data_IF_111801082291
#
_entry.id   IF_111801082291
#
_cell.length_a   1.000
_cell.length_b   1.000
_cell.length_c   1.000
_cell.angle_alpha   90.00
_cell.angle_beta   90.00
_cell.angle_gamma   90.00
#
_symmetry.space_group_name_H-M   'P 1'
#
loop_
_entity.id
_entity.type
_entity.pdbx_description
1 polymer ?
#
# COMPACT_ATOMS: atom_id res chain seq x y z
N UNK A 1 10.67 17.43 37.09
CA UNK A 1 9.05 17.31 36.44
C UNK A 1 8.33 18.05 35.99
N UNK A 2 9.42 18.49 34.77
CA UNK A 2 9.28 19.90 33.81
C UNK A 2 9.02 19.53 32.53
N UNK A 3 9.67 18.75 31.96
CA UNK A 3 9.82 17.82 30.17
C UNK A 3 8.33 17.15 30.33
N UNK A 4 7.47 16.41 30.80
CA UNK A 4 6.50 15.48 30.22
C UNK A 4 5.09 16.65 30.13
N UNK A 5 5.16 18.17 31.08
CA UNK A 5 3.90 18.64 30.29
C UNK A 5 4.56 19.91 29.22
N UNK A 6 5.35 20.01 29.04
CA UNK A 6 6.06 20.37 27.06
C UNK A 6 6.06 19.57 26.39
N UNK A 7 6.13 18.21 26.39
CA UNK A 7 5.62 17.40 25.61
C UNK A 7 4.35 17.45 24.94
N UNK A 8 3.09 17.14 26.04
CA UNK A 8 2.09 16.90 26.53
C UNK A 8 1.45 18.29 25.82
N UNK A 9 1.84 19.59 25.94
CA UNK A 9 1.60 20.84 25.29
C UNK A 9 1.72 20.74 23.56
N UNK A 10 3.07 20.05 23.19
CA UNK A 10 3.61 19.97 21.72
C UNK A 10 2.60 18.96 21.15
N UNK A 11 1.79 17.88 21.54
CA UNK A 11 1.49 16.88 20.83
C UNK A 11 -0.14 17.18 21.05
N UNK A 12 -0.68 17.73 21.60
CA UNK A 12 -1.92 18.32 21.89
C UNK A 12 -2.08 19.38 20.87
N UNK A 13 -1.04 19.92 20.01
CA UNK A 13 -1.48 21.04 19.03
C UNK A 13 -0.98 19.85 17.29
N UNK A 14 -0.25 19.11 17.86
CA UNK A 14 -0.40 18.58 16.66
C UNK A 14 -1.44 17.45 15.88
N UNK A 15 -2.14 17.26 17.12
CA UNK A 15 -3.08 16.31 17.15
C UNK A 15 -4.65 17.06 17.07
N UNK A 16 -4.52 18.15 17.24
CA UNK A 16 -5.18 19.09 16.47
C UNK A 16 -5.64 19.69 14.72
N UNK A 17 -4.07 19.05 14.36
CA UNK A 17 -3.83 19.41 12.78
C UNK A 17 -4.27 17.98 12.30
N UNK A 18 -3.78 16.80 13.12
CA UNK A 18 -3.65 15.62 12.54
C UNK A 18 -4.40 14.62 12.86
N UNK A 19 -5.45 13.54 12.41
CA UNK A 19 -6.49 12.94 13.14
C UNK A 19 -5.30 11.59 13.25
N UNK A 20 -5.78 10.90 15.11
CA UNK A 20 -4.60 9.84 15.62
C UNK A 20 -4.85 9.07 14.10
N UNK A 21 -3.55 8.79 13.85
CA UNK A 21 -3.02 6.99 13.39
C UNK A 21 -3.67 5.72 14.08
N UNK A 22 -4.85 5.40 13.08
CA UNK A 22 -5.46 4.05 13.42
C UNK A 22 -5.06 2.91 12.36
N UNK A 23 -4.12 3.23 11.22
CA UNK A 23 -4.01 2.06 10.76
C UNK A 23 -5.38 2.33 8.92
N UNK A 24 -5.95 3.37 9.36
CA UNK A 24 -7.39 3.15 8.11
C UNK A 24 -6.91 4.03 6.76
N UNK A 25 -6.02 5.11 7.35
CA UNK A 25 -4.89 5.47 6.10
C UNK A 25 -3.66 4.95 5.73
N UNK A 26 -3.16 5.27 4.68
CA UNK A 26 -1.93 4.46 4.60
C UNK A 26 -0.94 5.24 5.38
N UNK A 27 -0.33 5.04 6.03
CA UNK A 27 1.07 5.85 7.09
C UNK A 27 1.73 6.49 6.01
N UNK A 28 2.04 6.12 5.03
CA UNK A 28 2.36 7.51 4.33
C UNK A 28 1.73 8.83 4.53
N UNK A 29 0.86 9.26 4.09
CA UNK A 29 -0.09 9.78 4.08
C UNK A 29 -0.56 10.35 4.94
N UNK A 30 -0.54 9.69 6.44
CA UNK A 30 -0.46 9.81 8.09
C UNK A 30 0.68 10.50 7.90
N UNK A 31 1.76 10.19 8.09
CA UNK A 31 2.94 10.66 8.20
C UNK A 31 3.56 12.05 7.94
N UNK A 32 3.39 12.37 6.65
CA UNK A 32 3.19 13.66 6.02
C UNK A 32 2.50 14.54 6.27
N UNK A 33 1.33 14.26 6.78
CA UNK A 33 -0.08 14.92 7.53
C UNK A 33 1.24 15.65 8.82
N UNK A 34 1.79 14.53 9.47
CA UNK A 34 2.33 14.45 10.75
C UNK A 34 3.26 15.56 10.61
N UNK A 35 4.10 15.27 9.59
CA UNK A 35 5.39 15.93 9.45
C UNK A 35 5.43 17.56 9.23
N UNK A 36 4.08 18.00 8.06
CA UNK A 36 3.69 19.65 8.00
C UNK A 36 2.91 20.03 9.02
N UNK A 37 1.92 19.40 10.12
CA UNK A 37 1.70 19.45 11.25
C UNK A 37 2.67 20.12 12.29
N UNK A 38 3.99 18.94 12.73
CA UNK A 38 5.15 19.37 13.25
C UNK A 38 5.91 20.62 12.87
N UNK A 39 5.95 20.84 11.52
CA UNK A 39 6.30 22.29 10.88
C UNK A 39 5.92 23.70 11.44
N UNK A 40 4.70 23.18 11.30
CA UNK A 40 3.16 24.73 11.51
C UNK A 40 3.96 24.43 13.24
N UNK A 41 3.72 23.60 13.81
CA UNK A 41 4.13 23.90 15.17
C UNK A 41 5.38 24.45 15.70
N UNK A 42 6.48 24.56 14.64
CA UNK A 42 7.78 24.81 14.54
C UNK A 42 8.54 24.33 16.15
N UNK A 43 7.89 22.51 15.45
CA UNK A 43 8.55 21.20 16.60
C UNK A 43 9.83 20.52 15.53
N UNK A 44 11.09 20.54 16.27
CA UNK A 44 12.15 20.23 15.59
C UNK A 44 12.01 18.50 15.18
N UNK A 45 13.10 18.19 14.51
CA UNK A 45 12.82 16.71 13.78
C UNK A 45 13.16 15.95 14.78
N UNK A 46 14.51 15.95 15.90
CA UNK A 46 14.39 15.27 17.44
C UNK A 46 13.25 15.48 18.54
N UNK A 47 12.26 16.19 18.39
CA UNK A 47 11.34 15.94 18.88
C UNK A 47 9.93 15.29 18.15
N UNK A 48 9.34 15.49 17.13
CA UNK A 48 8.94 14.80 16.38
C UNK A 48 8.94 13.47 16.49
N UNK A 49 9.84 12.75 16.11
CA UNK A 49 10.06 11.38 16.83
C UNK A 49 10.28 11.28 17.63
N UNK A 50 9.75 12.04 18.91
CA UNK A 50 9.21 11.34 19.97
C UNK A 50 8.09 11.80 20.23
N UNK A 51 6.91 12.36 19.94
CA UNK A 51 5.78 13.16 20.25
C UNK A 51 5.24 11.89 19.08
N UNK A 52 5.35 10.92 18.06
CA UNK A 52 4.39 10.73 17.17
C UNK A 52 3.69 9.23 17.96
N UNK A 53 4.39 9.04 18.82
CA UNK A 53 3.63 7.80 19.75
C UNK A 53 2.66 8.34 20.40
N UNK A 54 2.64 10.12 20.85
CA UNK A 54 1.20 10.35 21.24
C UNK A 54 -0.10 10.36 20.43
N UNK A 55 0.50 10.71 18.87
CA UNK A 55 -0.24 10.78 17.88
C UNK A 55 -0.79 9.26 17.13
N UNK A 56 -0.38 7.95 17.53
CA UNK A 56 -1.11 6.70 17.52
C UNK A 56 -2.27 6.07 18.35
N UNK A 57 -3.46 5.49 17.45
CA UNK A 57 -4.28 5.03 18.48
C UNK A 57 -3.86 4.24 19.28
N UNK A 58 -4.45 3.50 20.51
CA UNK A 58 -3.62 2.61 21.61
C UNK A 58 -3.18 1.53 20.92
N UNK A 59 -4.41 0.58 20.10
CA UNK A 59 -4.11 -0.23 19.26
C UNK A 59 -2.61 -0.43 18.80
N UNK A 60 -2.57 0.49 17.95
CA UNK A 60 -1.40 0.44 17.24
C UNK A 60 0.55 0.59 18.07
N UNK A 61 -0.09 1.63 19.23
CA UNK A 61 0.92 1.84 20.01
C UNK A 61 1.25 0.91 21.18
N UNK A 62 0.37 -0.34 21.25
CA UNK A 62 0.50 -1.56 21.59
C UNK A 62 1.42 -2.86 20.84
N UNK A 63 0.38 -2.62 19.47
CA UNK A 63 0.91 -3.30 18.51
C UNK A 63 2.74 -2.88 18.06
N UNK A 64 3.31 -1.92 18.43
CA UNK A 64 4.73 -1.14 18.23
C UNK A 64 5.42 -1.15 19.90
N UNK A 65 5.23 -1.96 20.69
CA UNK A 65 5.33 -2.34 21.83
C UNK A 65 6.40 -3.22 21.44
N UNK A 66 7.24 -3.44 20.44
CA UNK A 66 8.47 -5.21 20.15
C UNK A 66 9.84 -4.24 20.31
N UNK A 67 10.55 -4.84 20.86
CA UNK A 67 12.04 -4.58 21.06
C UNK A 67 12.97 -4.34 20.10
N UNK A 68 13.64 -3.48 19.55
CA UNK A 68 14.21 -3.11 18.30
C UNK A 68 15.05 -4.28 17.65
N UNK A 69 15.77 -5.31 17.96
CA UNK A 69 16.04 -6.37 17.56
C UNK A 69 14.81 -7.23 16.87
N UNK A 70 14.42 -7.63 17.55
CA UNK A 70 12.92 -8.55 17.18
C UNK A 70 12.20 -7.42 15.75
N UNK A 71 11.70 -6.37 16.32
CA UNK A 71 11.16 -5.44 15.27
C UNK A 71 12.33 -5.49 13.68
N UNK A 72 13.72 -5.08 13.94
CA UNK A 72 14.26 -5.63 13.14
C UNK A 72 14.56 -7.17 12.44
N UNK A 73 14.37 -8.22 13.50
CA UNK A 73 13.73 -9.18 12.72
C UNK A 73 12.66 -9.61 11.75
N UNK A 74 11.36 -9.14 12.53
CA UNK A 74 10.21 -8.89 11.93
C UNK A 74 10.14 -8.51 10.16
N UNK A 75 10.66 -6.87 10.36
CA UNK A 75 11.12 -6.06 9.29
C UNK A 75 11.64 -7.30 7.57
N UNK A 76 12.81 -7.48 8.30
CA UNK A 76 13.36 -8.25 7.30
C UNK A 76 12.85 -9.88 6.80
N UNK A 77 12.09 -9.96 7.70
CA UNK A 77 10.83 -11.31 6.77
C UNK A 77 9.78 -10.64 6.54
N UNK A 78 9.22 -9.51 6.58
CA UNK A 78 7.42 -9.43 6.01
C UNK A 78 8.33 -9.64 4.90
N UNK A 79 7.01 -10.61 4.23
CA UNK A 79 6.28 -11.08 2.83
C UNK A 79 4.97 -10.52 2.62
N UNK A 80 5.12 -9.80 1.35
CA UNK A 80 3.55 -9.51 0.83
C UNK A 80 2.78 -11.21 0.93
N UNK A 81 1.58 -10.80 1.23
CA UNK A 81 0.54 -11.88 1.74
C UNK A 81 -0.08 -11.81 -0.18
N UNK A 82 -0.61 -13.06 -0.72
CA UNK A 82 -1.25 -12.98 -2.05
C UNK A 82 -2.31 -12.14 -2.25
N UNK A 83 -3.03 -11.71 -1.05
CA UNK A 83 -3.98 -10.60 -1.29
C UNK A 83 -4.04 -9.35 -0.59
N UNK A 84 -2.44 -9.24 0.05
CA UNK A 84 -2.38 -8.04 0.36
C UNK A 84 -2.25 -6.99 -0.71
N UNK A 85 -3.05 -5.74 -0.47
CA UNK A 85 -2.88 -4.24 -0.79
C UNK A 85 -1.07 -4.34 -0.82
N UNK A 86 -0.70 -3.43 -1.68
CA UNK A 86 0.99 -2.74 -1.51
C UNK A 86 0.65 -1.55 -0.25
N UNK A 87 -0.38 -0.52 -0.10
CA UNK A 87 -0.73 -0.26 0.87
C UNK A 87 -0.09 -0.65 2.50
N UNK A 88 -1.04 -2.00 2.45
CA UNK A 88 -0.77 -2.45 3.79
C UNK A 88 0.56 -2.95 4.24
N UNK A 89 0.94 -3.60 3.08
CA UNK A 89 2.48 -4.12 3.18
C UNK A 89 3.69 -2.69 3.30
N UNK A 90 3.38 -1.51 3.14
CA UNK A 90 4.31 -0.58 3.12
C UNK A 90 3.56 0.04 4.90
N UNK A 91 2.75 0.01 4.91
CA UNK A 91 2.05 0.45 6.09
C UNK A 91 2.94 -0.38 7.36
N UNK A 92 2.61 -1.56 7.53
CA UNK A 92 3.07 -2.78 8.04
C UNK A 92 4.32 -3.12 8.23
N UNK A 93 5.35 -2.58 7.04
CA UNK A 93 6.87 -2.25 6.75
C UNK A 93 7.31 -1.08 7.86
N UNK A 94 6.28 0.29 7.35
CA UNK A 94 6.14 1.76 8.27
C UNK A 94 6.51 1.79 9.78
N UNK A 95 5.25 0.74 10.14
CA UNK A 95 5.10 0.21 11.44
C UNK A 95 6.48 -0.55 12.19
N UNK A 96 6.81 -1.58 11.32
CA UNK A 96 7.68 -2.26 12.12
C UNK A 96 9.35 -1.57 11.92
N UNK A 97 9.07 -0.45 10.98
CA UNK A 97 10.59 0.39 11.04
C UNK A 97 11.08 1.11 11.94
N UNK A 98 9.52 1.92 12.85
CA UNK A 98 9.88 3.05 14.07
C UNK A 98 10.82 1.87 14.93
N UNK A 99 10.13 0.85 15.83
CA UNK A 99 10.60 0.26 17.09
C UNK A 99 11.89 -0.51 16.52
N UNK A 100 12.45 -0.51 15.09
CA UNK A 100 13.81 -1.04 14.48
C UNK A 100 14.50 -0.24 13.95
N UNK A 101 14.37 1.35 14.41
CA UNK A 101 15.04 2.52 14.78
C UNK A 101 15.74 2.80 13.46
N UNK A 102 14.89 2.11 12.27
CA UNK A 102 14.87 3.16 10.48
C UNK A 102 14.69 4.42 10.78
N UNK A 103 15.70 4.95 9.68
CA UNK A 103 15.10 6.18 8.65
C UNK A 103 14.34 5.95 8.60
N UNK A 104 12.86 6.33 7.89
CA UNK A 104 11.86 6.40 7.33
C UNK A 104 12.43 6.85 5.55
N UNK A 105 13.18 7.41 5.83
CA UNK A 105 13.97 7.94 4.36
C UNK A 105 15.22 7.40 3.73
N UNK A 106 15.74 6.29 4.41
CA UNK A 106 16.87 4.96 4.26
C UNK A 106 16.27 4.49 2.84
N UNK A 107 16.89 4.47 1.88
CA UNK A 107 16.89 3.42 0.82
C UNK A 107 17.07 1.93 1.03
N UNK A 108 17.89 1.45 1.97
CA UNK A 108 17.29 0.22 2.97
C UNK A 108 16.32 0.07 3.03
N UNK A 109 15.28 0.66 3.29
CA UNK A 109 13.81 0.58 3.63
C UNK A 109 12.91 0.56 2.21
N UNK A 110 13.17 0.97 1.87
CA UNK A 110 12.74 0.82 -0.22
C UNK A 110 13.44 -0.55 -0.29
N UNK A 111 14.49 -1.41 -0.01
CA UNK A 111 15.33 -2.12 -0.31
C UNK A 111 14.04 -3.16 0.05
N UNK A 112 13.69 -2.88 1.25
CA UNK A 112 12.95 -3.98 2.13
C UNK A 112 11.66 -4.15 1.40
N UNK A 113 11.04 -2.87 1.71
CA UNK A 113 9.52 -2.85 0.56
C UNK A 113 9.82 -4.24 -0.52
N UNK A 114 10.72 -3.93 -1.45
CA UNK A 114 10.59 -3.82 -2.57
C UNK A 114 11.03 -5.67 -2.77
N UNK A 115 11.64 -6.16 -1.67
CA UNK A 115 11.99 -7.57 -1.60
C UNK A 115 10.84 -8.03 -0.86
N UNK A 116 9.86 -7.45 -0.40
CA UNK A 116 8.74 -8.11 0.20
C UNK A 116 7.61 -8.60 -0.51
N UNK A 117 7.53 -7.33 -1.49
CA UNK A 117 6.77 -7.64 -3.07
C UNK A 117 6.70 -8.74 -2.98
N UNK A 118 5.53 -9.51 -3.26
CA UNK A 118 4.44 -10.44 -4.19
C UNK A 118 5.41 -10.61 -6.01
N UNK A 119 4.87 -9.65 -5.91
CA UNK A 119 5.06 -9.32 -7.77
C UNK A 119 6.41 -8.88 -7.98
N UNK A 120 7.46 -9.77 -8.37
CA UNK A 120 8.85 -9.48 -8.65
C UNK A 120 9.06 -8.99 -10.11
N UNK A 121 8.24 -9.17 -10.82
CA UNK A 121 8.41 -8.06 -12.34
C UNK A 121 8.11 -6.40 -11.97
N UNK A 122 6.75 -6.38 -11.41
CA UNK A 122 6.99 -5.28 -10.77
C UNK A 122 7.94 -4.35 -9.59
N UNK A 123 7.93 -5.28 -8.75
CA UNK A 123 9.16 -4.78 -8.26
C UNK A 123 10.40 -4.61 -8.91
N UNK A 124 11.09 -4.85 -9.78
CA UNK A 124 11.97 -4.85 -10.66
C UNK A 124 11.96 -3.69 -11.61
N UNK A 125 10.70 -3.39 -11.97
CA UNK A 125 10.39 -1.99 -12.76
C UNK A 125 10.53 -1.02 -12.18
N UNK A 126 10.08 -1.05 -10.84
CA UNK A 126 9.85 -0.19 -9.84
C UNK A 126 11.74 0.50 -9.15
N UNK A 127 12.50 -0.76 -8.99
CA UNK A 127 14.04 -0.27 -8.60
C UNK A 127 14.57 0.04 -9.39
N UNK A 128 14.32 0.62 -11.26
CA UNK A 128 14.79 1.13 -12.23
C UNK A 128 14.14 3.13 -12.35
N UNK A 129 13.12 3.15 -11.58
CA UNK A 129 12.62 4.22 -10.96
C UNK A 129 13.62 4.99 -9.75
N UNK A 130 14.18 6.36 -9.78
CA UNK A 130 14.93 6.97 -9.05
C UNK A 130 14.19 7.67 -7.45
N UNK A 131 13.70 5.87 -6.88
CA UNK A 131 13.13 6.38 -5.72
C UNK A 131 13.58 6.99 -4.07
N UNK A 132 12.99 7.69 -3.63
CA UNK A 132 13.72 8.53 -2.23
C UNK A 132 12.81 7.59 -1.42
N UNK A 133 12.01 7.11 -1.30
CA UNK A 133 11.49 6.28 -0.06
C UNK A 133 10.34 5.51 -0.63
N UNK A 134 9.77 5.10 0.26
CA UNK A 134 8.64 3.67 0.28
C UNK A 134 7.48 4.65 0.19
N UNK A 135 7.25 5.50 0.11
CA UNK A 135 5.76 6.77 -0.50
C UNK A 135 6.15 6.82 -1.79
N UNK A 136 7.30 6.81 -2.15
CA UNK A 136 7.55 6.98 -3.87
C UNK A 136 7.14 5.81 -4.86
N UNK A 137 7.98 4.36 -3.88
CA UNK A 137 7.55 3.46 -4.34
C UNK A 137 6.15 2.99 -4.50
N UNK A 138 5.48 3.22 -3.64
CA UNK A 138 3.60 3.15 -3.89
C UNK A 138 2.90 4.03 -4.44
N UNK A 139 3.68 5.17 -4.93
CA UNK A 139 2.69 6.26 -5.51
C UNK A 139 3.21 5.70 -6.98
N UNK A 140 4.50 5.37 -7.76
CA UNK A 140 4.60 5.13 -8.94
C UNK A 140 3.99 3.83 -9.41
N UNK A 141 3.90 2.44 -8.32
CA UNK A 141 2.88 1.83 -8.29
C UNK A 141 1.52 1.93 -8.84
N UNK A 142 0.83 2.78 -7.84
CA UNK A 142 -0.17 3.50 -8.58
C UNK A 142 -0.20 3.97 -9.84
N UNK A 143 0.41 4.68 -10.78
CA UNK A 143 0.80 5.10 -11.55
C UNK A 143 1.05 3.99 -12.61
N UNK A 144 1.76 2.95 -12.54
CA UNK A 144 2.02 1.81 -13.11
C UNK A 144 0.82 0.97 -13.64
N UNK A 145 0.09 0.70 -12.00
CA UNK A 145 -1.53 -0.07 -12.57
C UNK A 145 -2.55 0.08 -13.12
N UNK A 146 -2.32 2.21 -13.02
CA UNK A 146 -3.17 2.45 -13.56
C UNK A 146 -3.46 3.16 -15.29
N UNK A 147 -1.56 2.69 -15.71
CA UNK A 147 -1.57 2.66 -17.45
C UNK A 147 -2.26 1.16 -17.87
N UNK A 148 -1.86 0.47 -16.76
CA UNK A 148 -2.07 -0.92 -17.59
C UNK A 148 -3.96 -0.88 -17.96
N UNK A 149 -4.40 -0.41 -17.16
CA UNK A 149 -6.35 0.29 -17.63
C UNK A 149 -6.42 1.14 -18.73
N UNK A 150 -5.26 1.44 -19.29
CA UNK A 150 -5.65 2.46 -20.50
C UNK A 150 -4.73 1.74 -21.58
N UNK A 151 -4.33 0.45 -21.91
CA UNK A 151 -3.55 -0.01 -22.66
C UNK A 151 -4.65 -0.33 -23.71
N UNK A 152 -4.38 0.11 -24.93
CA UNK A 152 -5.57 -0.03 -26.14
C UNK A 152 -5.82 -1.87 -26.68
N UNK A 153 -5.08 -2.59 -25.76
CA UNK A 153 -5.03 -3.99 -26.80
C UNK A 153 -5.97 -5.00 -26.29
N UNK A 154 -6.45 -4.32 -24.48
CA UNK A 154 -7.79 -4.86 -24.07
C UNK A 154 -8.91 -5.19 -24.98
N UNK A 155 -9.29 -3.86 -25.64
CA UNK A 155 -10.43 -3.78 -25.98
C UNK A 155 -10.71 -4.66 -27.35
N UNK A 156 -9.59 -5.26 -27.38
CA UNK A 156 -9.82 -6.48 -28.70
C UNK A 156 -10.00 -7.22 -28.38
N UNK A 157 -9.81 -8.07 -26.85
CA UNK A 157 -10.01 -9.57 -26.53
C UNK A 157 -11.61 -9.34 -26.33
N UNK A 158 -12.17 -8.15 -26.05
CA UNK A 158 -13.97 -8.82 -25.67
C UNK A 158 -14.25 -8.81 -26.78
N UNK A 159 -14.14 -9.19 -28.21
CA UNK A 159 -15.12 -9.38 -29.06
C UNK A 159 -14.58 -11.19 -29.41
N UNK A 160 -13.74 -11.73 -29.01
CA UNK A 160 -13.83 -13.23 -29.35
C UNK A 160 -14.64 -13.72 -28.64
N UNK A 161 -16.16 -13.71 -28.01
CA UNK A 161 -17.18 -14.41 -27.50
C UNK A 161 -17.76 -14.91 -28.74
N UNK A 162 -17.76 -16.39 -29.85
CA UNK A 162 -18.70 -16.58 -30.50
C UNK A 162 -19.88 -16.02 -30.68
N UNK A 163 -19.98 -15.69 -32.58
CA UNK A 163 -21.46 -15.23 -32.44
C UNK A 163 -22.28 -17.15 -32.50
N UNK A 164 -23.28 -17.25 -31.90
CA UNK A 164 -24.23 -17.61 -31.74
C UNK A 164 -24.92 -17.92 -32.94
N UNK A 165 -24.46 -18.49 -33.92
CA UNK A 165 -25.51 -19.01 -35.39
C UNK A 165 -26.77 -19.66 -34.52
N UNK A 166 -27.69 -18.57 -34.54
CA UNK A 166 -29.19 -18.91 -34.15
C UNK A 166 -29.58 -19.28 -35.86
N UNK A 167 -29.11 -20.85 -35.79
CA UNK A 167 -30.28 -21.12 -37.25
C UNK A 167 -31.77 -21.13 -36.95
N UNK A 168 -32.61 -20.07 -37.09
CA UNK A 168 -33.78 -20.25 -37.84
C UNK A 168 -34.17 -21.00 -38.74
N UNK A 169 -34.60 -21.98 -38.78
CA UNK A 169 -35.54 -22.35 -39.95
C UNK A 169 -35.87 -22.13 -41.34
N UNK A 170 -35.73 -22.82 -41.97
CA UNK A 170 -35.56 -22.94 -43.87
C UNK A 170 -35.63 -24.77 -43.90
N UNK A 171 -37.11 -25.22 -43.22
CA UNK A 171 -37.82 -26.15 -43.79
C UNK A 171 -38.01 -26.26 -45.41
N UNK A 172 -37.44 -27.08 -46.07
CA UNK A 172 -38.40 -27.49 -47.43
C UNK A 172 -39.14 -28.48 -47.40
N UNK A 173 -40.17 -28.18 -47.59
CA UNK A 173 -41.30 -29.15 -47.84
C UNK A 173 -41.14 -30.63 -48.50
N UNK A 174 -41.94 -31.42 -47.81
CA UNK A 174 -42.77 -32.44 -48.32
C UNK A 174 -41.34 -33.59 -49.79
N UNK A 175 -41.13 -35.14 -49.31
CA UNK A 175 -42.31 -35.88 -49.96
C UNK A 175 -41.66 -37.00 -48.97
N UNK A 176 -42.60 -37.68 -48.96
CA UNK A 176 -42.51 -39.37 -48.04
C UNK A 176 -41.66 -40.43 -49.79
N UNK A 177 -40.61 -41.49 -48.53
CA UNK A 177 -40.73 -42.70 -49.15
C UNK A 177 -40.38 -43.80 -47.65
N UNK A 178 -41.67 -44.69 -47.47
CA UNK A 178 -41.53 -45.59 -46.68
C UNK A 178 -41.06 -46.98 -47.35
N UNK A 179 -39.79 -47.78 -47.41
CA UNK A 179 -39.90 -48.98 -47.70
C UNK A 179 -39.52 -50.13 -46.93
N UNK A 180 -39.64 -51.14 -46.55
CA UNK A 180 -39.65 -52.17 -45.50
C UNK A 180 -39.73 -51.88 -43.62
N UNK A 181 -40.75 -52.59 -43.30
CA UNK A 181 -41.03 -53.88 -43.92
C UNK A 181 -42.75 -54.22 -44.03
#
# INVERSE_FOLDING_TARGET
MSQDKSQLACSAGVLKLVPMFDGTTSFASWWRRYEMACEEQSISCPVMKRLYKFALSPQIFEELQVPEAEARGLLLRRKQAGSESLHRLATDIFKLSMPAGCSLESWWLVTVFLKAMSDIDLSSRILDKNLKDVRDAVEIVKTISSKRETDPIDYLRQDLKEPKLTVRSLLPKERPTCYNY
#
